data_IF_487774755358
#
_entry.id   IF_487774755358
#
_cell.length_a   1.000
_cell.length_b   1.000
_cell.length_c   1.000
_cell.angle_alpha   90.00
_cell.angle_beta   90.00
_cell.angle_gamma   90.00
#
_symmetry.space_group_name_H-M   'P 1'
#
loop_
_entity.id
_entity.type
_entity.pdbx_description
1 polymer ?
#
# COMPACT_ATOMS: atom_id res chain seq x y z
N UNK A 1 18.22 3.51 10.62
CA UNK A 1 17.41 2.96 9.55
C UNK A 1 18.19 1.63 9.06
N UNK A 2 16.85 0.46 9.12
CA UNK A 2 17.64 -0.60 8.20
C UNK A 2 16.92 -0.87 7.27
N UNK A 3 17.27 -0.26 5.64
CA UNK A 3 16.59 -1.06 4.35
C UNK A 3 17.23 -2.53 3.84
N UNK A 4 16.42 -2.94 3.48
CA UNK A 4 16.63 -4.41 2.72
C UNK A 4 15.61 -4.54 1.51
N UNK A 5 16.81 -4.55 0.38
CA UNK A 5 16.18 -4.90 -0.90
C UNK A 5 15.68 -6.42 -1.26
N UNK A 6 14.52 -6.68 -1.33
CA UNK A 6 14.35 -7.93 -1.78
C UNK A 6 14.38 -8.40 -3.01
N UNK A 7 15.12 -9.44 -3.65
CA UNK A 7 15.14 -9.58 -5.06
C UNK A 7 14.13 -10.52 -5.73
N UNK A 8 13.09 -11.03 -4.96
CA UNK A 8 11.98 -11.48 -5.50
C UNK A 8 10.97 -11.44 -4.69
N UNK A 9 10.09 -10.57 -5.69
CA UNK A 9 8.53 -9.85 -5.34
C UNK A 9 7.64 -10.65 -4.75
N UNK A 10 7.66 -11.81 -5.49
CA UNK A 10 6.49 -12.90 -4.74
C UNK A 10 6.73 -13.14 -3.29
N UNK A 11 7.93 -14.24 -3.08
CA UNK A 11 8.55 -14.16 -1.99
C UNK A 11 8.69 -13.09 -0.81
N UNK A 12 8.86 -12.24 -1.16
CA UNK A 12 8.32 -10.77 -0.36
C UNK A 12 7.12 -10.65 0.24
N UNK A 13 6.38 -10.70 -0.80
CA UNK A 13 4.91 -10.36 -0.64
C UNK A 13 4.09 -11.33 0.27
N UNK A 14 4.66 -12.66 -0.36
CA UNK A 14 4.31 -13.60 0.63
C UNK A 14 4.60 -13.46 2.34
N UNK A 15 6.22 -13.03 2.49
CA UNK A 15 6.46 -12.69 3.91
C UNK A 15 5.49 -11.28 4.74
N UNK A 16 5.95 -10.27 4.10
CA UNK A 16 5.52 -9.45 4.68
C UNK A 16 3.74 -9.04 5.34
N UNK A 17 3.15 -8.82 6.46
CA UNK A 17 2.31 -8.32 7.02
C UNK A 17 1.50 -7.06 6.22
N UNK A 18 2.27 -5.63 6.59
CA UNK A 18 2.21 -4.86 5.87
C UNK A 18 3.05 -4.11 4.85
N UNK A 19 2.17 -3.87 3.31
CA UNK A 19 2.60 -3.56 2.47
C UNK A 19 2.15 -2.08 2.19
N UNK A 20 3.30 -1.25 1.39
CA UNK A 20 3.09 -0.20 0.53
C UNK A 20 3.21 -0.14 -0.66
N UNK A 21 1.96 0.07 -1.67
CA UNK A 21 2.01 0.03 -3.23
C UNK A 21 1.93 1.34 -3.68
N UNK A 22 3.04 2.21 -4.03
CA UNK A 22 3.31 3.45 -4.92
C UNK A 22 3.68 3.13 -5.69
N UNK A 23 3.47 2.22 -6.90
CA UNK A 23 4.08 1.69 -7.81
C UNK A 23 2.21 2.08 -9.06
N UNK A 24 3.12 2.64 -10.23
CA UNK A 24 2.15 2.93 -11.47
C UNK A 24 1.83 1.57 -12.44
N UNK A 25 1.80 0.50 -11.64
CA UNK A 25 1.29 -0.82 -11.99
C UNK A 25 0.22 -1.13 -11.60
N UNK A 26 -0.76 -2.13 -12.87
CA UNK A 26 -1.39 -3.07 -12.27
C UNK A 26 -1.14 -4.35 -12.26
N UNK A 27 -2.05 -5.12 -10.95
CA UNK A 27 -2.53 -6.53 -10.95
C UNK A 27 -1.18 -6.78 -10.95
N UNK A 28 0.39 -6.27 -10.21
CA UNK A 28 1.27 -6.72 -9.34
C UNK A 28 1.62 -7.12 -8.07
N UNK A 29 0.15 -7.26 -7.22
CA UNK A 29 -0.08 -8.32 -5.76
C UNK A 29 -1.47 -9.11 -6.59
N UNK A 30 -0.82 -10.05 -6.36
CA UNK A 30 -2.60 -11.26 -6.43
C UNK A 30 -2.40 -12.02 -5.34
N UNK A 31 -4.02 -12.76 -4.99
CA UNK A 31 -4.46 -13.81 -3.94
C UNK A 31 -3.70 -14.46 -3.38
N UNK A 32 -2.59 -14.84 -4.26
CA UNK A 32 -1.48 -16.03 -3.36
C UNK A 32 -0.68 -15.13 -2.60
N UNK A 33 -0.38 -13.51 -2.74
CA UNK A 33 0.64 -12.74 -2.71
C UNK A 33 -0.12 -11.93 -1.25
N UNK A 34 -1.07 -12.21 -0.87
CA UNK A 34 -1.80 -11.96 0.48
C UNK A 34 -2.13 -12.76 1.59
N UNK A 35 -2.20 -12.53 2.72
CA UNK A 35 -2.72 -13.34 3.72
C UNK A 35 -3.98 -13.10 4.23
N UNK A 36 -4.69 -13.53 4.92
CA UNK A 36 -5.87 -13.07 5.66
C UNK A 36 -5.55 -11.93 6.80
N UNK A 37 -4.45 -11.66 7.03
CA UNK A 37 -4.03 -10.86 7.76
C UNK A 37 -3.06 -9.86 7.59
N UNK A 38 -3.09 -9.59 6.41
CA UNK A 38 -2.15 -8.60 5.53
C UNK A 38 -2.82 -7.24 4.99
N UNK A 39 -2.03 -6.42 5.74
CA UNK A 39 -2.87 -5.32 5.40
C UNK A 39 -1.67 -3.88 4.25
N UNK A 40 -2.50 -3.25 3.40
CA UNK A 40 -1.94 -3.07 2.23
C UNK A 40 -3.05 -1.62 2.08
N UNK A 41 -1.63 -0.45 2.28
CA UNK A 41 -1.84 0.89 1.89
C UNK A 41 -1.55 1.02 0.00
N UNK A 42 -2.11 1.27 -0.17
CA UNK A 42 -1.96 1.36 -2.37
C UNK A 42 -2.16 2.63 -2.65
N UNK A 43 -1.72 4.17 -2.85
CA UNK A 43 -1.85 4.82 -3.47
C UNK A 43 -1.55 5.03 -4.93
N UNK A 44 -0.60 4.02 -5.23
CA UNK A 44 -0.45 3.82 -6.43
C UNK A 44 -1.70 3.67 -7.59
N UNK A 45 -1.90 4.41 -8.51
CA UNK A 45 -2.43 4.55 -10.15
C UNK A 45 -1.73 3.79 -11.45
N UNK A 46 -3.12 2.66 -11.88
CA UNK A 46 -4.07 2.10 -11.58
C UNK A 46 -3.84 1.42 -10.43
N UNK A 47 -5.01 0.59 -9.67
CA UNK A 47 -4.47 -0.99 -7.97
C UNK A 47 -4.03 -1.39 -8.30
N UNK A 48 -2.84 -1.69 -8.04
CA UNK A 48 -1.64 -3.08 -7.85
C UNK A 48 -2.05 -4.07 -7.47
N UNK A 49 -3.50 -4.29 -7.03
CA UNK A 49 -3.83 -5.73 -6.48
C UNK A 49 -5.07 -5.96 -7.72
N UNK A 50 -5.03 -7.57 -7.80
CA UNK A 50 -6.34 -7.88 -8.42
C UNK A 50 -7.53 -8.22 -7.66
N UNK A 51 -8.43 -8.41 -8.32
CA UNK A 51 -9.65 -8.69 -7.76
C UNK A 51 -9.66 -9.75 -6.74
N UNK A 52 -9.06 -10.90 -6.69
CA UNK A 52 -8.38 -11.87 -5.74
C UNK A 52 -8.12 -11.38 -4.98
N UNK A 53 -6.86 -10.56 -4.76
CA UNK A 53 -6.04 -9.97 -3.39
C UNK A 53 -7.52 -9.12 -2.95
N UNK A 54 -7.98 -8.16 -3.70
CA UNK A 54 -9.12 -7.14 -3.08
C UNK A 54 -9.79 -7.86 -2.05
N UNK A 55 -10.43 -9.13 -2.50
CA UNK A 55 -11.58 -9.94 -1.85
C UNK A 55 -11.43 -10.59 -0.98
N UNK A 56 -9.75 -11.15 -0.70
CA UNK A 56 -9.13 -11.49 0.59
C UNK A 56 -8.58 -10.85 1.40
N UNK A 57 -8.47 -9.57 1.29
CA UNK A 57 -8.22 -8.52 2.23
C UNK A 57 -9.32 -8.02 2.90
N UNK A 58 -10.30 -7.89 2.17
CA UNK A 58 -11.61 -7.12 3.25
C UNK A 58 -11.23 -5.96 3.24
N UNK A 59 -11.51 -5.61 5.05
CA UNK A 59 -11.81 -4.33 5.70
C UNK A 59 -9.65 -3.46 5.57
N UNK A 60 -9.13 -4.36 5.30
CA UNK A 60 -7.58 -4.02 5.40
C UNK A 60 -6.69 -3.46 4.15
N UNK A 61 -7.92 -3.18 3.33
CA UNK A 61 -7.20 -2.35 1.87
C UNK A 61 -7.31 -0.94 1.92
N UNK A 62 -6.35 0.18 2.32
CA UNK A 62 -6.66 1.42 1.46
C UNK A 62 -6.16 1.99 0.40
N UNK A 63 -7.55 2.69 0.04
CA UNK A 63 -7.13 3.13 -1.57
C UNK A 63 -7.71 3.79 -1.20
N UNK A 64 -6.90 5.41 -1.62
CA UNK A 64 -7.48 6.75 -1.36
C UNK A 64 -6.63 7.65 -2.65
N UNK A 65 -6.93 8.07 -3.86
CA UNK A 65 -6.08 8.34 -4.97
C UNK A 65 -5.60 9.84 -4.60
N UNK A 66 -6.18 10.57 -4.06
CA UNK A 66 -5.36 11.51 -3.65
C UNK A 66 -6.20 12.38 -2.37
N UNK A 67 -7.09 12.41 -1.33
CA UNK A 67 -8.14 12.96 -0.37
C UNK A 67 -6.62 12.75 1.05
N UNK A 68 -6.75 11.60 1.46
CA UNK A 68 -5.55 11.49 2.27
C UNK A 68 -4.30 11.82 2.06
N UNK A 69 -3.99 11.88 0.74
CA UNK A 69 -2.40 12.91 0.71
C UNK A 69 -2.63 14.42 0.88
N UNK A 70 -3.60 14.86 0.31
CA UNK A 70 -4.43 16.16 0.30
C UNK A 70 -4.18 16.75 1.67
N UNK A 71 -5.15 15.80 2.50
CA UNK A 71 -5.44 15.58 3.42
C UNK A 71 -3.65 16.21 4.61
N UNK A 72 -2.59 15.15 4.54
CA UNK A 72 -1.89 15.11 4.83
C UNK A 72 -1.23 16.48 4.71
N UNK A 73 -0.87 16.44 3.22
CA UNK A 73 0.04 17.85 3.21
C UNK A 73 -0.84 19.45 3.74
N UNK A 74 -2.33 19.72 3.95
CA UNK A 74 -2.65 20.48 4.95
C UNK A 74 -2.87 20.70 6.33
N UNK A 75 -2.75 19.47 6.98
CA UNK A 75 -2.11 19.06 8.32
C UNK A 75 -0.92 19.68 8.62
N UNK A 76 0.15 19.20 7.34
CA UNK A 76 2.22 19.62 7.59
C UNK A 76 1.82 21.40 7.21
N UNK A 77 1.24 22.06 5.71
CA UNK A 77 1.25 23.03 6.00
C UNK A 77 0.60 24.29 7.47
N UNK A 78 -0.01 23.33 8.10
CA UNK A 78 -0.98 24.45 9.06
C UNK A 78 0.42 23.70 10.22
N UNK A 79 0.37 22.74 10.15
CA UNK A 79 1.56 22.62 11.79
C UNK A 79 2.49 23.16 11.95
N UNK A 80 3.22 23.98 10.23
CA UNK A 80 4.70 25.35 10.47
C UNK A 80 4.48 26.43 10.82
N UNK A 81 3.18 26.42 11.36
CA UNK A 81 3.20 27.98 12.24
C UNK A 81 3.27 27.45 13.66
N UNK A 82 4.40 26.73 14.27
CA UNK A 82 4.81 26.79 15.76
C UNK A 82 5.84 26.00 16.11
N UNK A 83 7.11 26.30 15.18
CA UNK A 83 8.50 26.38 15.25
C UNK A 83 9.07 27.71 14.87
#
# INVERSE_FOLDING_TARGET
LKIRVENDLDSALATYRYIIDASPARDIINRSHVRGDTYISAPGMPTGLSAGALKKLSGRYLHDPLQIGVATMIVEAAGESGN
#
